data_IF_734932785995
#
_entry.id   IF_734932785995
#
_cell.length_a   1.000
_cell.length_b   1.000
_cell.length_c   1.000
_cell.angle_alpha   90.00
_cell.angle_beta   90.00
_cell.angle_gamma   90.00
#
_symmetry.space_group_name_H-M   'P 1'
#
loop_
_entity.id
_entity.type
_entity.pdbx_description
1 polymer ?
#
# COMPACT_ATOMS: atom_id res chain seq x y z
N UNK A 1 -3.62 -0.15 -0.04
CA UNK A 1 -2.76 0.29 -0.66
C UNK A 1 -1.80 1.64 -0.45
N UNK A 2 -1.12 2.10 -1.35
CA UNK A 2 -0.43 3.36 -0.91
C UNK A 2 -1.36 4.15 -1.67
N UNK A 3 -1.91 5.58 -0.94
CA UNK A 3 -2.66 6.81 -1.45
C UNK A 3 -2.14 7.45 -2.54
N UNK A 4 -2.92 7.26 -3.68
CA UNK A 4 -2.76 8.29 -4.53
C UNK A 4 -2.89 9.89 -3.57
N UNK A 5 -2.09 10.92 -3.58
CA UNK A 5 -2.72 12.48 -3.47
C UNK A 5 -4.03 12.70 -4.50
N UNK A 6 -5.25 12.90 -3.79
CA UNK A 6 -6.50 13.18 -4.43
C UNK A 6 -5.94 14.30 -4.97
N UNK A 7 -6.55 14.34 -6.48
CA UNK A 7 -6.52 15.89 -7.00
C UNK A 7 -8.19 16.57 -6.16
N UNK A 8 -8.01 17.80 -5.47
CA UNK A 8 -9.41 18.16 -5.06
C UNK A 8 -10.78 18.12 -5.94
N UNK A 9 -11.31 17.42 -5.96
CA UNK A 9 -12.91 17.59 -6.33
C UNK A 9 -13.53 16.47 -7.69
N UNK A 10 -12.55 15.44 -7.38
CA UNK A 10 -13.24 14.11 -8.18
C UNK A 10 -13.07 12.92 -7.12
N UNK A 11 -14.51 12.93 -6.52
CA UNK A 11 -14.49 11.74 -5.73
C UNK A 11 -14.69 10.70 -6.88
N UNK A 12 -14.19 9.52 -7.28
CA UNK A 12 -14.14 8.33 -8.20
C UNK A 12 -15.24 7.45 -7.62
N UNK A 13 -15.68 6.83 -8.84
CA UNK A 13 -16.93 6.16 -8.94
C UNK A 13 -16.38 4.31 -7.63
N UNK A 14 -16.61 4.27 -6.54
CA UNK A 14 -16.78 2.79 -5.93
C UNK A 14 -16.98 1.75 -6.48
N UNK A 15 -15.77 0.70 -7.26
CA UNK A 15 -16.32 -0.76 -7.60
C UNK A 15 -16.39 -1.70 -6.93
N UNK A 16 -17.78 -2.26 -6.66
CA UNK A 16 -17.96 -2.98 -5.73
C UNK A 16 -18.34 -4.79 -6.38
N UNK A 17 -18.02 -5.75 -5.65
CA UNK A 17 -18.87 -7.10 -6.48
C UNK A 17 -19.79 -8.10 -5.52
N UNK A 18 -20.22 -7.48 -4.33
CA UNK A 18 -21.16 -7.52 -3.56
C UNK A 18 -21.38 -6.08 -2.39
N UNK A 19 -22.54 -6.01 -2.45
CA UNK A 19 -22.90 -4.94 -1.08
C UNK A 19 -22.80 -5.30 0.38
N UNK A 20 -22.25 -6.32 0.57
CA UNK A 20 -21.61 -7.08 2.13
C UNK A 20 -20.60 -5.77 2.48
N UNK A 21 -21.12 -5.49 4.17
CA UNK A 21 -19.65 -4.71 4.81
C UNK A 21 -19.08 -6.33 5.58
N UNK A 22 -17.83 -5.83 5.73
CA UNK A 22 -17.16 -6.48 6.63
C UNK A 22 -17.32 -6.13 8.20
N UNK A 23 -16.68 -6.94 8.73
CA UNK A 23 -16.73 -7.16 10.19
C UNK A 23 -16.91 -5.17 11.23
N UNK A 24 -16.46 -4.40 9.95
CA UNK A 24 -16.03 -3.30 11.25
C UNK A 24 -16.75 -1.55 10.07
N UNK A 25 -18.01 -2.86 8.85
CA UNK A 25 -18.94 -1.75 8.81
C UNK A 25 -18.70 -1.15 7.56
N UNK A 26 -17.21 -1.47 6.65
CA UNK A 26 -16.82 -0.89 5.46
C UNK A 26 -17.20 -1.85 4.40
N UNK A 27 -17.20 -0.84 2.80
CA UNK A 27 -18.25 -1.85 1.75
C UNK A 27 -17.06 -2.77 1.46
N UNK A 28 -16.97 -3.96 1.09
CA UNK A 28 -15.96 -5.34 0.82
C UNK A 28 -15.87 -4.22 -1.44
N UNK A 29 -15.02 -3.64 -1.03
CA UNK A 29 -14.63 -3.11 -2.92
C UNK A 29 -13.88 -4.34 -3.80
N UNK A 30 -14.14 -4.71 -4.24
CA UNK A 30 -13.99 -5.87 -5.62
C UNK A 30 -14.16 -5.71 -6.98
N UNK A 31 -13.95 -6.30 -8.17
CA UNK A 31 -14.25 -6.66 -9.17
C UNK A 31 -13.71 -5.74 -10.19
N UNK A 32 -12.80 -4.92 -9.78
CA UNK A 32 -11.97 -3.41 -10.78
C UNK A 32 -11.54 -4.22 -11.81
N UNK A 33 -11.24 -5.34 -11.26
CA UNK A 33 -9.77 -6.49 -12.87
C UNK A 33 -10.87 -6.37 -14.09
N UNK A 34 -12.38 -7.18 -13.42
CA UNK A 34 -13.20 -7.57 -14.50
C UNK A 34 -13.83 -6.65 -15.39
N UNK A 35 -14.23 -5.45 -14.40
CA UNK A 35 -14.65 -3.97 -15.33
C UNK A 35 -13.67 -3.58 -16.16
N UNK A 36 -12.54 -3.69 -15.46
CA UNK A 36 -11.20 -2.75 -16.45
C UNK A 36 -11.16 -3.70 -17.72
N UNK A 37 -11.00 -5.29 -17.61
CA UNK A 37 -10.67 -6.39 -19.10
C UNK A 37 -11.98 -5.64 -19.98
N UNK A 38 -12.96 -6.43 -19.48
CA UNK A 38 -14.18 -5.91 -20.13
C UNK A 38 -14.49 -4.40 -21.11
N UNK A 39 -14.26 -3.69 -20.38
CA UNK A 39 -13.67 -1.89 -20.61
C UNK A 39 -12.46 -2.14 -21.72
N UNK A 40 -11.27 -2.70 -21.50
CA UNK A 40 -10.76 -2.84 -22.78
C UNK A 40 -10.83 -3.53 -23.67
N UNK A 41 -11.10 -5.02 -23.73
CA UNK A 41 -11.66 -5.39 -24.76
C UNK A 41 -12.53 -4.70 -25.87
N UNK A 42 -13.69 -3.82 -25.24
CA UNK A 42 -14.75 -3.27 -25.88
C UNK A 42 -13.93 -1.89 -26.72
N UNK A 43 -12.98 -1.34 -26.31
CA UNK A 43 -12.64 -0.38 -27.10
C UNK A 43 -11.28 -1.05 -27.71
N UNK A 44 -10.66 -1.95 -27.79
CA UNK A 44 -9.47 -2.36 -28.61
C UNK A 44 -9.42 -3.14 -29.36
N UNK A 45 -11.08 -4.49 -28.69
CA UNK A 45 -11.19 -5.94 -29.86
C UNK A 45 -10.05 -6.70 -29.58
N UNK A 46 -9.29 -6.38 -28.54
CA UNK A 46 -7.85 -7.49 -27.82
C UNK A 46 -8.56 -8.42 -26.84
N UNK A 47 -8.43 -9.87 -27.12
CA UNK A 47 -8.96 -10.75 -26.30
C UNK A 47 -8.01 -10.00 -24.93
N UNK A 48 -8.41 -9.62 -23.53
CA UNK A 48 -7.93 -9.07 -22.51
C UNK A 48 -8.14 -10.08 -21.03
N UNK A 49 -7.22 -10.44 -20.33
CA UNK A 49 -7.00 -11.18 -19.18
C UNK A 49 -7.00 -10.63 -18.16
N UNK A 50 -7.55 -10.98 -17.12
CA UNK A 50 -7.38 -10.34 -15.56
C UNK A 50 -6.93 -11.45 -14.59
N UNK A 51 -6.21 -10.63 -13.90
CA UNK A 51 -5.80 -11.57 -12.69
C UNK A 51 -6.01 -11.06 -11.11
N UNK A 52 -6.78 -11.41 -10.41
CA UNK A 52 -6.85 -11.29 -9.01
C UNK A 52 -5.90 -11.78 -7.75
N UNK A 53 -4.43 -11.32 -7.37
CA UNK A 53 -3.80 -11.69 -6.42
C UNK A 53 -4.54 -11.96 -5.00
N UNK A 54 -4.83 -11.36 -4.68
CA UNK A 54 -5.62 -11.47 -3.24
C UNK A 54 -4.39 -11.32 -2.35
N UNK A 55 -4.99 -12.50 -1.17
CA UNK A 55 -4.28 -12.82 0.06
C UNK A 55 -3.30 -13.48 -0.48
N UNK A 56 -2.70 -14.00 -1.84
CA UNK A 56 -1.34 -14.17 -2.49
C UNK A 56 -0.06 -13.67 -2.21
N UNK A 57 -0.42 -12.21 -2.02
CA UNK A 57 0.20 -11.27 -2.04
C UNK A 57 0.49 -10.79 -0.03
N UNK A 58 0.11 -11.11 0.47
CA UNK A 58 0.29 -11.08 1.91
C UNK A 58 1.12 -12.49 2.31
N UNK A 59 1.30 -14.14 2.07
CA UNK A 59 1.86 -15.09 2.14
C UNK A 59 3.31 -15.03 1.16
N UNK A 60 3.62 -16.37 1.26
CA UNK A 60 5.07 -16.49 0.90
C UNK A 60 6.33 -16.15 2.24
N UNK A 61 7.35 -16.72 1.83
CA UNK A 61 8.89 -16.61 2.61
C UNK A 61 9.24 -15.20 2.31
N UNK A 62 9.52 -14.37 3.53
CA UNK A 62 10.04 -12.95 3.11
C UNK A 62 11.24 -13.30 2.65
N UNK A 63 11.26 -12.22 1.83
CA UNK A 63 13.01 -11.82 0.87
C UNK A 63 14.57 -11.39 1.85
N UNK A 64 15.61 -11.42 1.43
CA UNK A 64 16.31 -11.34 2.36
C UNK A 64 16.51 -9.79 2.67
N UNK A 65 16.27 -8.78 1.65
CA UNK A 65 15.93 -7.74 2.45
C UNK A 65 14.92 -7.75 3.44
N UNK A 66 14.01 -8.53 3.30
CA UNK A 66 12.94 -8.32 4.55
C UNK A 66 13.31 -8.88 5.74
N UNK A 67 14.26 -9.82 5.78
CA UNK A 67 15.00 -10.45 6.93
C UNK A 67 15.48 -9.70 7.66
N UNK A 68 16.45 -8.60 7.13
CA UNK A 68 17.29 -8.08 7.38
C UNK A 68 16.72 -6.77 7.96
N UNK A 69 15.71 -6.09 7.30
CA UNK A 69 15.08 -5.05 7.64
C UNK A 69 14.16 -5.14 9.37
N UNK A 70 13.86 -6.55 9.16
CA UNK A 70 13.16 -6.93 10.42
C UNK A 70 13.76 -7.14 11.77
N UNK A 71 14.80 -7.83 11.07
CA UNK A 71 15.68 -7.59 12.25
C UNK A 71 16.28 -6.46 12.78
N UNK A 72 16.81 -5.28 12.01
CA UNK A 72 17.58 -4.00 12.12
C UNK A 72 16.33 -3.45 12.97
N UNK A 73 14.83 -3.61 12.51
CA UNK A 73 13.89 -2.82 13.57
C UNK A 73 13.81 -3.10 14.93
N UNK A 74 13.29 -4.99 14.81
CA UNK A 74 13.67 -5.45 16.13
C UNK A 74 14.98 -5.22 17.44
N UNK A 75 15.71 -4.79 16.49
CA UNK A 75 17.15 -4.61 17.05
C UNK A 75 16.87 -3.11 18.08
N UNK A 76 16.81 -2.39 17.13
CA UNK A 76 16.36 -0.54 17.58
C UNK A 76 15.31 -0.40 18.62
N UNK A 77 14.22 -1.46 18.26
CA UNK A 77 12.72 -1.23 19.28
C UNK A 77 13.45 -1.76 20.41
N UNK A 78 14.45 -2.69 20.56
CA UNK A 78 14.63 -3.81 21.90
C UNK A 78 15.52 -2.23 22.17
N UNK A 79 16.52 -1.50 21.84
CA UNK A 79 17.56 -0.89 22.44
C UNK A 79 16.74 0.75 22.91
N UNK A 80 15.62 0.96 22.17
CA UNK A 80 14.66 2.31 22.82
C UNK A 80 14.02 1.74 23.74
N UNK A 81 13.43 0.51 23.84
CA UNK A 81 13.11 0.43 25.26
C UNK A 81 13.82 0.22 26.81
N UNK A 82 15.08 -0.62 26.00
CA UNK A 82 16.64 -0.30 27.11
C UNK A 82 16.82 1.36 27.54
N UNK A 83 16.56 2.12 26.51
CA UNK A 83 16.47 3.45 26.69
C UNK A 83 15.74 4.39 27.35
N UNK A 84 14.67 3.16 27.66
CA UNK A 84 13.15 4.08 28.46
C UNK A 84 12.49 4.84 27.10
N UNK A 85 12.48 4.91 25.74
CA UNK A 85 12.04 5.66 24.81
C UNK A 85 10.78 4.82 24.34
N UNK A 86 9.73 5.11 25.03
CA UNK A 86 8.45 4.42 24.91
C UNK A 86 7.52 5.59 24.64
N UNK A 87 6.62 5.33 23.77
CA UNK A 87 5.53 6.25 22.62
C UNK A 87 6.24 6.71 21.59
N UNK A 88 6.82 6.30 21.22
CA UNK A 88 7.68 6.00 19.59
C UNK A 88 7.67 4.67 18.65
N UNK A 89 8.13 4.73 17.89
CA UNK A 89 8.05 3.61 16.36
C UNK A 89 9.18 3.61 16.02
N UNK A 90 10.28 2.13 15.80
CA UNK A 90 11.25 2.09 15.09
C UNK A 90 10.93 2.03 13.66
N UNK A 91 11.56 3.36 12.89
CA UNK A 91 10.94 3.76 11.05
C UNK A 91 12.42 3.78 10.56
N UNK A 92 12.02 3.25 9.08
CA UNK A 92 13.64 3.34 8.30
C UNK A 92 13.45 4.63 7.67
N UNK A 93 13.57 5.94 7.82
CA UNK A 93 14.26 6.75 6.89
C UNK A 93 15.69 6.83 6.25
N UNK A 94 15.53 6.54 4.80
CA UNK A 94 16.62 6.98 3.92
C UNK A 94 17.29 5.15 3.96
N UNK A 95 18.14 5.04 4.97
CA UNK A 95 19.21 3.32 5.06
C UNK A 95 19.25 3.57 6.91
N UNK A 96 18.60 4.58 7.63
CA UNK A 96 19.14 4.61 8.83
C UNK A 96 17.25 4.01 9.51
N UNK A 97 17.39 2.89 10.81
CA UNK A 97 16.41 3.12 11.61
C UNK A 97 16.33 4.35 12.82
N UNK A 98 15.59 4.82 13.15
CA UNK A 98 15.22 5.99 13.87
C UNK A 98 14.23 6.13 14.52
N UNK A 99 13.47 6.44 15.61
CA UNK A 99 12.67 6.68 16.37
C UNK A 99 11.94 7.49 16.23
N UNK A 100 10.68 7.42 15.99
CA UNK A 100 9.34 8.55 15.39
C UNK A 100 8.29 8.60 16.58
N UNK A 101 7.99 9.59 16.94
CA UNK A 101 6.64 9.82 17.84
C UNK A 101 5.77 9.09 17.16
N UNK A 102 4.81 8.41 17.76
CA UNK A 102 3.72 7.53 17.21
C UNK A 102 2.81 9.01 16.76
N UNK A 103 2.45 9.98 17.65
CA UNK A 103 1.75 10.92 17.32
C UNK A 103 1.89 11.38 15.71
N UNK A 104 3.23 11.98 15.55
CA UNK A 104 3.94 11.92 14.24
C UNK A 104 3.84 11.11 13.43
N UNK A 105 3.63 9.93 13.42
CA UNK A 105 3.43 8.65 12.90
C UNK A 105 2.17 8.72 11.96
N UNK A 106 1.67 9.31 12.75
CA UNK A 106 -0.25 8.47 12.75
C UNK A 106 -0.57 9.89 12.30
N UNK A 107 -0.07 11.24 12.28
CA UNK A 107 -0.82 12.96 11.84
C UNK A 107 -1.36 13.16 10.71
N UNK A 108 -0.29 12.13 9.23
CA UNK A 108 -0.79 12.10 8.23
C UNK A 108 -0.75 11.23 7.07
N UNK A 109 -1.67 10.57 6.24
CA UNK A 109 -1.56 9.34 5.79
C UNK A 109 -0.34 9.97 4.71
N UNK A 110 0.21 8.44 4.37
CA UNK A 110 1.52 8.19 3.35
C UNK A 110 0.97 8.11 2.30
N UNK A 111 1.41 9.11 1.51
CA UNK A 111 0.78 9.32 -0.40
C UNK A 111 2.04 8.64 -1.14
N UNK A 112 1.36 8.25 -2.24
CA UNK A 112 2.88 7.52 -3.51
C UNK A 112 3.15 9.13 -3.78
N UNK A 113 4.63 8.86 -4.15
CA UNK A 113 5.33 9.95 -4.60
C UNK A 113 5.35 9.56 -5.92
N UNK A 114 4.40 10.97 -6.93
CA UNK A 114 4.29 11.24 -8.06
C UNK A 114 5.43 11.39 -9.12
N UNK A 115 7.26 11.13 -8.51
CA UNK A 115 7.92 10.90 -9.47
C UNK A 115 7.64 9.88 -10.07
N UNK A 116 7.50 8.67 -9.11
CA UNK A 116 7.94 7.26 -9.43
C UNK A 116 6.43 7.15 -10.42
N UNK A 117 5.33 7.47 -10.13
CA UNK A 117 4.48 7.82 -10.95
C UNK A 117 4.99 8.33 -12.68
N UNK A 118 5.49 9.16 -12.37
CA UNK A 118 5.93 10.25 -13.85
C UNK A 118 6.70 9.17 -14.68
N UNK A 119 7.87 8.88 -13.86
CA UNK A 119 8.51 7.76 -14.21
C UNK A 119 7.79 6.60 -15.11
N UNK A 120 6.69 5.82 -14.23
CA UNK A 120 6.26 4.76 -14.72
C UNK A 120 5.55 5.09 -16.55
N UNK A 121 4.56 6.35 -15.93
CA UNK A 121 4.32 6.52 -17.31
C UNK A 121 5.12 7.15 -18.69
N UNK A 122 6.56 7.22 -18.24
CA UNK A 122 7.44 7.24 -19.44
C UNK A 122 7.41 6.08 -20.00
N UNK A 123 8.06 4.91 -19.15
CA UNK A 123 8.23 3.47 -19.47
C UNK A 123 7.39 2.60 -20.02
N UNK A 124 5.66 2.72 -19.69
CA UNK A 124 4.88 2.23 -19.95
C UNK A 124 3.31 2.83 -20.44
N UNK A 125 3.51 4.59 -20.93
CA UNK A 125 2.57 4.81 -21.00
C UNK A 125 2.42 5.10 -22.34
#
# INVERSE_FOLDING_TARGET
GAKFREKAGVEGELVTQEARTDEFGHVRLGGISQLLAAAIEKRTKFETRFVVLGHIQRGGSPTAHDRVLATRYGIHATEMVHRGEFGKMAALQGNRIVAVPLAEATAKEKTVDMIVYSIAEEFFG
#
